data_IF_883476317950
#
_entry.id   IF_883476317950
#
_cell.length_a   1.000
_cell.length_b   1.000
_cell.length_c   1.000
_cell.angle_alpha   90.00
_cell.angle_beta   90.00
_cell.angle_gamma   90.00
#
_symmetry.space_group_name_H-M   'P 1'
#
loop_
_entity.id
_entity.type
_entity.pdbx_description
1 polymer ?
#
# COMPACT_ATOMS: atom_id res chain seq x y z
N UNK A 1 42.78 -27.24 -3.79
CA UNK A 1 41.95 -27.56 -4.36
C UNK A 1 41.87 -27.30 -5.53
N UNK A 2 41.72 -28.76 -6.50
CA UNK A 2 42.33 -28.77 -8.13
C UNK A 2 40.92 -28.35 -8.97
N UNK A 3 41.51 -27.86 -10.19
CA UNK A 3 40.37 -27.47 -11.22
C UNK A 3 39.60 -28.77 -11.68
N UNK A 4 39.41 -29.91 -11.67
CA UNK A 4 38.52 -30.79 -12.10
C UNK A 4 37.47 -30.98 -10.36
N UNK A 5 38.00 -30.63 -9.43
CA UNK A 5 37.19 -30.42 -8.11
C UNK A 5 36.02 -28.90 -7.97
N UNK A 6 36.85 -27.72 -8.70
CA UNK A 6 36.16 -27.10 -8.70
C UNK A 6 35.10 -26.87 -9.81
N UNK A 7 35.46 -27.18 -11.25
CA UNK A 7 34.48 -27.50 -12.33
C UNK A 7 33.24 -28.90 -11.80
N UNK A 8 33.99 -30.16 -10.82
CA UNK A 8 32.86 -30.59 -10.58
C UNK A 8 31.64 -30.33 -9.24
N UNK A 9 32.05 -29.25 -9.14
CA UNK A 9 31.49 -28.22 -7.78
C UNK A 9 30.60 -27.27 -8.45
N UNK A 10 31.10 -26.62 -9.32
CA UNK A 10 30.30 -25.78 -10.22
C UNK A 10 29.31 -26.55 -10.85
N UNK A 11 29.26 -27.40 -11.49
CA UNK A 11 28.23 -28.03 -12.32
C UNK A 11 27.19 -28.63 -11.44
N UNK A 12 27.40 -29.15 -9.93
CA UNK A 12 26.71 -29.39 -9.15
C UNK A 12 25.91 -27.71 -8.93
N UNK A 13 26.36 -26.46 -8.78
CA UNK A 13 25.35 -25.78 -8.32
C UNK A 13 24.94 -25.41 -9.39
N UNK A 14 24.94 -25.20 -11.06
CA UNK A 14 24.12 -25.40 -12.26
C UNK A 14 23.13 -25.94 -11.69
N UNK A 15 22.91 -27.60 -11.65
CA UNK A 15 22.02 -28.48 -11.36
C UNK A 15 21.05 -28.50 -10.61
N UNK A 16 21.91 -27.61 -9.00
CA UNK A 16 20.37 -27.38 -7.76
C UNK A 16 19.89 -26.12 -8.11
N UNK A 17 20.11 -24.86 -9.12
CA UNK A 17 19.56 -23.89 -9.50
C UNK A 17 18.96 -24.09 -10.50
N UNK A 18 19.28 -24.90 -11.48
CA UNK A 18 17.86 -25.31 -12.56
C UNK A 18 16.97 -26.17 -11.84
N UNK A 19 17.17 -26.95 -10.94
CA UNK A 19 15.96 -28.00 -10.19
C UNK A 19 15.20 -26.89 -9.40
N UNK A 20 15.88 -25.69 -9.01
CA UNK A 20 15.39 -24.86 -8.47
C UNK A 20 14.16 -23.84 -9.04
N UNK A 21 14.99 -23.08 -10.05
CA UNK A 21 13.68 -22.57 -11.23
C UNK A 21 13.07 -23.31 -11.89
N UNK A 22 13.01 -24.76 -11.82
CA UNK A 22 12.02 -25.80 -12.16
C UNK A 22 10.53 -25.80 -11.25
N UNK A 23 11.13 -25.79 -10.07
CA UNK A 23 10.22 -25.86 -9.08
C UNK A 23 9.57 -24.80 -8.66
N UNK A 24 10.15 -23.56 -8.65
CA UNK A 24 9.52 -22.02 -8.68
C UNK A 24 8.50 -21.93 -9.95
N UNK A 25 8.91 -22.44 -11.40
CA UNK A 25 7.91 -22.22 -12.37
C UNK A 25 6.79 -23.37 -12.68
N UNK A 26 7.29 -24.81 -11.97
CA UNK A 26 5.82 -25.55 -11.26
C UNK A 26 4.46 -24.82 -10.39
N UNK A 27 5.36 -23.92 -9.39
CA UNK A 27 4.63 -23.40 -8.45
C UNK A 27 3.81 -21.90 -8.94
N UNK A 28 4.55 -21.35 -9.74
CA UNK A 28 3.73 -20.19 -10.52
C UNK A 28 3.27 -20.59 -11.69
N UNK A 29 3.20 -21.84 -12.50
CA UNK A 29 1.91 -22.17 -13.20
C UNK A 29 1.29 -22.27 -12.74
N UNK A 30 -0.25 -20.99 -13.24
CA UNK A 30 -1.49 -21.41 -13.18
C UNK A 30 -1.89 -22.92 -13.94
N UNK A 31 -2.66 -23.54 -13.27
CA UNK A 31 -3.21 -24.77 -13.80
C UNK A 31 -4.19 -24.50 -14.84
N UNK A 32 -3.61 -24.09 -16.50
CA UNK A 32 -4.81 -23.68 -17.38
C UNK A 32 -5.65 -24.89 -17.49
N UNK A 33 -7.22 -24.53 -16.86
CA UNK A 33 -8.33 -25.23 -16.99
C UNK A 33 -8.49 -25.42 -18.81
N UNK A 34 -9.39 -26.49 -19.12
CA UNK A 34 -9.14 -26.63 -20.52
C UNK A 34 -10.58 -25.49 -21.05
N UNK A 35 -9.91 -24.98 -22.17
CA UNK A 35 -10.46 -23.67 -22.65
C UNK A 35 -12.52 -24.62 -23.27
N UNK A 36 -13.39 -24.34 -22.52
CA UNK A 36 -14.44 -24.62 -22.88
C UNK A 36 -15.53 -23.69 -22.37
N UNK A 37 -16.23 -22.85 -23.30
CA UNK A 37 -17.70 -21.54 -22.81
C UNK A 37 -16.67 -20.67 -22.32
N UNK A 38 -17.18 -19.54 -22.98
CA UNK A 38 -16.93 -18.06 -22.62
C UNK A 38 -18.17 -17.44 -21.57
N UNK A 39 -17.71 -16.84 -20.74
CA UNK A 39 -18.95 -15.93 -20.08
C UNK A 39 -18.54 -16.44 -18.22
N UNK A 40 -17.74 -16.21 -17.60
CA UNK A 40 -17.70 -16.40 -16.12
C UNK A 40 -16.18 -15.90 -15.79
N UNK A 41 -15.57 -14.86 -15.68
CA UNK A 41 -14.66 -14.67 -15.54
C UNK A 41 -15.10 -14.00 -13.87
N UNK A 42 -14.98 -15.14 -12.91
CA UNK A 42 -15.12 -15.34 -11.48
C UNK A 42 -14.60 -13.96 -11.03
N UNK A 43 -15.62 -12.55 -11.10
CA UNK A 43 -15.73 -11.72 -10.07
C UNK A 43 -16.04 -12.47 -8.63
N UNK A 44 -15.12 -13.28 -7.82
CA UNK A 44 -15.00 -13.53 -6.17
C UNK A 44 -15.69 -12.48 -6.10
N UNK A 45 -16.49 -12.35 -5.88
CA UNK A 45 -17.40 -11.18 -4.92
C UNK A 45 -16.98 -11.87 -3.52
N UNK A 46 -15.65 -11.17 -3.23
CA UNK A 46 -14.97 -11.29 -2.17
C UNK A 46 -16.43 -11.05 -1.31
N UNK A 47 -17.18 -11.95 -0.40
CA UNK A 47 -17.92 -11.96 0.16
C UNK A 47 -17.65 -11.09 1.67
N UNK A 48 -17.56 -9.88 1.44
CA UNK A 48 -17.06 -8.83 2.12
C UNK A 48 -17.49 -9.33 3.91
N UNK A 49 -16.35 -9.91 3.99
CA UNK A 49 -16.27 -10.18 5.44
C UNK A 49 -16.60 -9.18 6.35
N UNK A 50 -17.29 -8.76 7.30
CA UNK A 50 -17.24 -8.36 8.60
C UNK A 50 -16.11 -7.62 8.85
N UNK A 51 -15.85 -6.62 8.72
CA UNK A 51 -14.38 -6.40 9.25
C UNK A 51 -14.49 -6.16 11.01
N UNK A 52 -13.23 -6.56 11.16
CA UNK A 52 -12.70 -6.51 12.22
C UNK A 52 -12.57 -5.49 13.60
N UNK A 53 -12.54 -4.32 12.59
CA UNK A 53 -12.23 -2.74 13.48
C UNK A 53 -13.81 -2.67 12.29
N UNK A 54 -14.69 -1.76 13.02
CA UNK A 54 -15.61 -1.22 12.33
C UNK A 54 -15.48 -0.01 11.35
N UNK A 55 -14.41 0.81 12.23
CA UNK A 55 -14.11 2.10 11.37
C UNK A 55 -12.27 2.11 11.67
N UNK A 56 -11.81 3.05 11.03
CA UNK A 56 -10.86 3.59 11.12
C UNK A 56 -10.53 4.68 12.51
N UNK A 57 -11.44 4.46 13.24
CA UNK A 57 -11.11 4.91 14.58
C UNK A 57 -10.82 4.21 15.60
N UNK A 58 -11.51 3.30 15.46
CA UNK A 58 -11.54 1.54 16.28
C UNK A 58 -10.25 1.12 15.75
N UNK A 59 -10.00 1.27 14.04
CA UNK A 59 -8.49 0.18 14.09
C UNK A 59 -7.33 1.23 14.62
N UNK A 60 -7.57 2.45 14.56
CA UNK A 60 -6.35 3.18 15.00
C UNK A 60 -5.84 3.46 16.88
N UNK A 61 -7.40 3.46 17.10
CA UNK A 61 -7.34 3.13 18.58
C UNK A 61 -7.05 1.82 19.72
N UNK A 62 -8.02 0.89 19.23
CA UNK A 62 -7.55 -0.29 19.51
C UNK A 62 -6.36 -1.35 19.29
N UNK A 63 -5.60 -0.74 18.09
CA UNK A 63 -4.38 -1.72 17.44
C UNK A 63 -3.59 -0.81 16.97
N UNK A 64 -3.86 0.19 15.94
CA UNK A 64 -2.62 0.92 15.25
C UNK A 64 -1.50 1.84 16.51
N UNK A 65 -2.12 2.26 17.50
CA UNK A 65 -1.82 3.34 18.23
C UNK A 65 -1.01 1.66 19.31
N UNK A 66 -1.79 1.33 19.87
CA UNK A 66 -0.94 0.42 20.82
C UNK A 66 0.51 -0.61 20.13
N UNK A 67 -0.06 -1.01 19.19
CA UNK A 67 1.20 -2.13 18.24
C UNK A 67 2.28 -1.00 17.64
N UNK A 68 2.17 -0.22 17.01
CA UNK A 68 2.98 0.68 16.89
C UNK A 68 3.96 1.88 17.35
N UNK A 69 3.64 1.63 19.08
CA UNK A 69 4.15 2.81 19.53
C UNK A 69 6.00 3.15 19.43
N UNK A 70 6.38 4.37 19.65
CA UNK A 70 7.69 4.61 19.12
C UNK A 70 8.30 5.74 20.23
N UNK A 71 9.36 5.99 20.66
CA UNK A 71 9.48 7.09 21.30
C UNK A 71 9.17 8.50 20.66
N UNK A 72 8.29 9.52 21.14
CA UNK A 72 8.08 10.34 20.01
C UNK A 72 9.26 11.90 20.41
N UNK A 73 9.32 12.64 19.28
CA UNK A 73 10.19 13.70 19.89
C UNK A 73 11.34 13.20 18.98
N UNK A 74 11.93 14.11 18.25
CA UNK A 74 13.24 14.21 17.35
C UNK A 74 12.73 13.91 16.50
N UNK A 75 12.96 12.26 15.78
CA UNK A 75 12.75 12.20 14.67
C UNK A 75 11.24 11.48 14.36
N UNK A 76 10.59 11.14 15.51
CA UNK A 76 8.90 10.79 15.48
C UNK A 76 8.26 11.91 15.27
N UNK A 77 6.77 12.32 14.89
CA UNK A 77 5.64 12.64 15.10
C UNK A 77 4.26 11.84 15.04
N UNK A 78 3.85 12.62 16.49
CA UNK A 78 2.89 12.10 16.45
C UNK A 78 1.82 13.18 17.28
N UNK A 79 0.18 13.21 16.80
CA UNK A 79 -0.75 13.84 17.33
C UNK A 79 -1.47 12.86 17.73
N UNK A 80 -2.24 13.45 19.25
CA UNK A 80 -3.14 12.79 19.58
C UNK A 80 -4.84 12.83 18.67
N UNK A 81 -4.88 13.69 18.02
CA UNK A 81 -5.71 14.55 17.49
C UNK A 81 -5.67 14.29 16.07
N UNK A 82 -5.44 13.24 15.68
CA UNK A 82 -5.00 12.61 14.25
C UNK A 82 -6.25 12.74 13.46
N UNK A 83 -7.17 12.87 13.40
CA UNK A 83 -8.40 13.04 13.12
C UNK A 83 -8.32 14.37 12.51
N UNK A 84 -8.24 15.55 13.28
CA UNK A 84 -8.06 16.90 12.72
C UNK A 84 -6.90 17.45 11.75
N UNK A 85 -6.07 15.85 10.99
CA UNK A 85 -5.19 15.98 10.16
C UNK A 85 -5.73 15.72 8.82
N UNK A 86 -6.31 16.15 7.85
CA UNK A 86 -6.97 15.18 6.88
C UNK A 86 -5.55 13.93 6.15
N UNK A 87 -4.60 14.71 5.94
CA UNK A 87 -3.74 13.71 4.73
C UNK A 87 -3.77 12.49 6.07
N UNK A 88 -3.34 13.02 7.18
CA UNK A 88 -3.24 11.29 8.34
C UNK A 88 -4.32 10.58 8.41
N UNK A 89 -5.96 10.87 8.57
CA UNK A 89 -7.33 10.56 8.57
C UNK A 89 -7.29 9.63 7.12
N UNK A 90 -6.85 10.61 5.93
CA UNK A 90 -6.73 9.51 4.70
C UNK A 90 -5.60 8.07 4.43
N UNK A 91 -4.20 8.25 5.10
CA UNK A 91 -3.37 7.98 5.09
C UNK A 91 -3.94 6.71 6.12
N UNK A 92 -4.21 6.85 7.43
CA UNK A 92 -4.80 5.98 8.02
C UNK A 92 -5.75 5.60 7.98
N UNK A 93 -6.90 5.32 7.28
CA UNK A 93 -8.02 5.14 6.07
C UNK A 93 -7.95 4.24 5.37
N UNK A 94 -6.53 4.52 4.39
CA UNK A 94 -6.00 3.50 3.68
C UNK A 94 -4.96 2.18 4.68
N UNK A 95 -4.54 2.51 5.41
CA UNK A 95 -3.53 1.48 6.16
C UNK A 95 -4.84 0.32 6.75
N UNK A 96 -6.32 1.10 7.20
CA UNK A 96 -7.33 0.27 7.43
C UNK A 96 -7.90 -0.71 6.58
N UNK A 97 -8.14 -0.21 5.75
CA UNK A 97 -9.16 -0.38 4.57
C UNK A 97 -7.69 -2.10 3.77
N UNK A 98 -6.58 -1.56 3.76
CA UNK A 98 -5.23 -2.44 3.35
C UNK A 98 -5.17 -3.60 4.72
N UNK A 99 -5.15 -3.25 5.79
CA UNK A 99 -5.00 -4.50 6.74
C UNK A 99 -6.24 -5.36 6.65
N UNK A 100 -7.87 -5.05 6.39
CA UNK A 100 -8.66 -5.50 6.26
C UNK A 100 -8.69 -6.84 5.82
N UNK A 101 -8.25 -6.07 4.06
CA UNK A 101 -8.52 -7.36 3.22
C UNK A 101 -7.24 -8.40 3.47
N UNK A 102 -5.98 -7.94 3.57
CA UNK A 102 -4.87 -8.73 4.04
C UNK A 102 -4.52 -9.23 5.04
N UNK A 103 -5.82 -9.21 6.28
CA UNK A 103 -5.78 -10.15 7.66
C UNK A 103 -7.44 -11.18 7.14
N UNK A 104 -7.33 -11.61 5.96
CA UNK A 104 -8.07 -12.87 5.46
C UNK A 104 -6.54 -13.71 4.98
N UNK A 105 -5.79 -13.36 4.56
CA UNK A 105 -5.02 -14.01 3.71
C UNK A 105 -4.24 -14.96 5.13
N UNK A 106 -4.44 -15.90 5.25
CA UNK A 106 -3.63 -16.88 7.05
C UNK A 106 -2.39 -17.10 6.56
N UNK A 107 -1.90 -17.36 5.34
CA UNK A 107 -0.30 -17.65 5.08
C UNK A 107 0.61 -16.47 5.17
N UNK A 108 0.44 -15.29 4.23
CA UNK A 108 1.70 -14.06 4.25
C UNK A 108 0.94 -12.69 4.32
N UNK A 109 -0.54 -12.99 4.40
CA UNK A 109 -1.17 -11.65 4.27
C UNK A 109 -0.99 -10.58 4.86
N UNK A 110 -0.53 -10.35 6.46
CA UNK A 110 -0.36 -9.84 7.38
C UNK A 110 1.34 -9.09 7.22
N UNK A 111 2.50 -10.03 6.74
CA UNK A 111 3.72 -9.83 6.30
C UNK A 111 3.85 -9.06 5.24
N UNK A 112 3.03 -9.07 4.05
CA UNK A 112 2.33 -8.18 2.39
C UNK A 112 2.06 -7.40 2.80
N UNK A 113 1.27 -7.54 3.98
CA UNK A 113 0.16 -5.99 4.44
C UNK A 113 1.50 -4.93 5.36
N UNK A 114 2.23 -5.71 6.08
CA UNK A 114 3.40 -4.72 6.64
C UNK A 114 4.18 -4.14 5.76
N UNK A 115 4.80 -4.97 4.63
CA UNK A 115 5.75 -4.38 3.98
C UNK A 115 5.50 -3.55 2.95
N UNK A 116 4.46 -3.92 2.26
CA UNK A 116 4.00 -3.43 1.38
C UNK A 116 2.91 -2.15 1.28
N UNK A 117 2.12 -1.77 2.40
CA UNK A 117 1.01 -1.04 2.68
C UNK A 117 1.41 -0.04 4.17
N UNK A 118 1.59 -0.69 4.96
CA UNK A 118 1.69 0.17 6.22
C UNK A 118 3.33 0.72 6.72
N UNK A 119 4.49 -0.19 6.74
CA UNK A 119 5.78 0.46 6.53
C UNK A 119 6.05 1.71 5.95
N UNK A 120 5.61 1.92 4.63
CA UNK A 120 5.62 2.59 4.17
C UNK A 120 4.66 4.29 4.09
N UNK A 121 3.97 4.22 4.43
CA UNK A 121 2.92 4.85 5.38
C UNK A 121 2.97 5.49 6.30
N UNK A 122 3.71 4.20 7.79
CA UNK A 122 3.92 4.56 8.82
C UNK A 122 5.83 5.42 9.03
N UNK A 123 5.93 5.51 7.75
CA UNK A 123 7.37 6.39 7.54
C UNK A 123 6.63 7.51 7.48
N UNK A 124 6.08 7.78 6.27
CA UNK A 124 5.64 8.95 6.02
C UNK A 124 4.64 9.90 7.11
N UNK A 125 3.42 8.91 7.52
CA UNK A 125 2.85 9.95 9.15
C UNK A 125 3.40 10.16 9.71
N UNK A 126 4.73 9.81 10.51
CA UNK A 126 5.57 9.50 11.76
C UNK A 126 6.90 10.59 11.58
N UNK A 127 6.65 11.36 10.05
CA UNK A 127 7.92 11.84 10.07
C UNK A 127 8.05 12.70 10.28
N UNK A 128 9.43 13.92 10.85
CA UNK A 128 9.34 14.93 11.15
C UNK A 128 8.98 16.27 10.14
N UNK A 129 8.63 15.99 8.67
CA UNK A 129 7.96 16.42 7.80
C UNK A 129 6.42 15.99 7.21
N UNK A 130 6.27 14.90 8.27
CA UNK A 130 4.74 14.27 7.69
C UNK A 130 3.92 15.46 7.90
N UNK A 131 2.50 14.75 8.27
CA UNK A 131 1.20 15.48 8.55
C UNK A 131 0.93 15.88 9.78
N UNK A 132 2.38 15.26 11.09
CA UNK A 132 1.65 15.94 12.38
C UNK A 132 3.59 16.88 12.18
N UNK A 133 4.12 17.58 11.34
CA UNK A 133 5.10 18.13 11.49
C UNK A 133 4.95 19.47 12.02
N UNK A 134 4.38 19.78 12.43
CA UNK A 134 3.50 21.31 13.45
C UNK A 134 3.25 21.04 14.93
N UNK A 135 2.53 19.19 14.88
CA UNK A 135 2.21 19.08 16.15
C UNK A 135 3.21 18.48 16.90
N UNK A 136 3.57 19.33 18.14
CA UNK A 136 4.32 18.52 19.41
C UNK A 136 4.29 18.58 20.70
N UNK A 137 4.21 17.72 21.17
CA UNK A 137 3.43 17.52 22.91
C UNK A 137 4.38 17.89 23.40
N UNK A 138 5.84 18.26 23.26
CA UNK A 138 6.99 19.00 24.01
C UNK A 138 7.15 19.93 24.07
N UNK A 139 6.32 20.68 22.51
CA UNK A 139 6.29 22.48 22.76
C UNK A 139 5.43 22.84 23.77
N UNK A 140 5.38 23.23 24.74
CA UNK A 140 4.52 24.07 25.36
C UNK A 140 3.52 25.42 24.54
N UNK A 141 4.22 25.76 23.95
CA UNK A 141 3.41 26.50 22.89
C UNK A 141 2.08 26.43 22.25
N UNK A 142 2.49 24.64 21.33
CA UNK A 142 1.89 24.46 20.60
C UNK A 142 1.78 22.84 20.43
N UNK A 143 0.87 22.75 21.18
CA UNK A 143 0.75 20.79 21.00
C UNK A 143 0.05 20.50 19.98
N UNK A 144 -0.69 21.26 19.68
CA UNK A 144 -1.57 20.40 18.46
C UNK A 144 -1.91 21.66 17.03
N UNK A 145 -2.09 21.46 16.15
CA UNK A 145 -2.04 22.15 15.20
C UNK A 145 -2.49 21.75 13.90
N UNK A 146 -4.06 22.13 13.70
CA UNK A 146 -4.72 21.57 12.26
C UNK A 146 -4.01 22.03 11.18
N UNK A 147 -4.40 20.96 10.07
CA UNK A 147 -4.10 21.47 8.87
C UNK A 147 -4.70 22.63 7.86
N UNK A 148 -3.74 23.33 7.29
CA UNK A 148 -4.10 24.42 6.60
C UNK A 148 -4.06 23.98 5.00
N UNK A 149 -5.58 24.32 4.70
CA UNK A 149 -5.82 23.81 3.70
C UNK A 149 -4.76 24.47 1.98
N UNK A 150 -4.12 24.05 1.72
CA UNK A 150 -3.23 24.50 -0.17
C UNK A 150 -3.89 25.34 -0.45
N UNK A 151 -3.23 27.06 -0.02
CA UNK A 151 -4.20 27.51 -1.28
C UNK A 151 -3.89 27.57 -2.67
N UNK A 152 -5.38 27.62 -3.74
CA UNK A 152 -4.97 27.53 -5.01
C UNK A 152 -5.65 28.57 -5.30
N UNK A 153 -5.34 29.01 -6.62
CA UNK A 153 -5.80 30.12 -7.64
C UNK A 153 -6.59 29.46 -8.56
N UNK A 154 -7.51 30.48 -9.40
CA UNK A 154 -8.42 29.60 -10.46
C UNK A 154 -7.29 29.79 -11.10
N UNK A 155 -7.08 28.77 -12.24
CA UNK A 155 -6.20 28.92 -13.39
C UNK A 155 -6.82 29.86 -14.39
N UNK A 156 -5.31 30.68 -15.11
CA UNK A 156 -6.15 31.89 -15.91
C UNK A 156 -6.88 31.48 -17.18
N UNK A 157 -7.73 32.48 -17.74
CA UNK A 157 -8.73 32.55 -18.94
C UNK A 157 -8.30 31.67 -19.65
N UNK A 158 -7.29 31.13 -20.56
CA UNK A 158 -6.38 30.27 -21.62
C UNK A 158 -6.04 29.12 -20.83
N UNK A 159 -6.32 28.69 -19.84
CA UNK A 159 -6.16 27.49 -19.62
C UNK A 159 -6.98 26.35 -20.16
N UNK A 160 -6.45 25.33 -20.76
CA UNK A 160 -7.13 24.18 -21.09
C UNK A 160 -8.40 23.67 -20.46
N UNK A 161 -9.37 23.71 -20.65
CA UNK A 161 -10.59 23.17 -19.70
C UNK A 161 -10.88 22.09 -19.96
N UNK A 162 -9.75 21.02 -20.70
CA UNK A 162 -9.39 19.42 -20.46
C UNK A 162 -8.02 19.14 -20.73
N UNK A 163 -8.13 18.08 -19.57
CA UNK A 163 -6.73 17.60 -19.97
C UNK A 163 -5.73 17.37 -21.20
N UNK A 164 -4.92 17.67 -21.18
CA UNK A 164 -4.29 17.46 -22.86
C UNK A 164 -4.31 16.17 -22.90
N UNK A 165 -4.91 16.31 -24.37
CA UNK A 165 -5.24 14.52 -25.02
C UNK A 165 -3.85 14.18 -24.95
N UNK A 166 -3.83 12.94 -23.74
CA UNK A 166 -2.62 11.77 -23.91
C UNK A 166 -2.85 11.56 -25.25
N UNK A 167 -2.23 12.15 -26.03
CA UNK A 167 -1.89 11.24 -27.32
C UNK A 167 -1.19 10.21 -27.61
N UNK A 168 -2.57 9.14 -27.29
CA UNK A 168 -1.75 7.72 -26.94
C UNK A 168 -1.22 6.94 -28.04
N UNK A 169 -0.30 6.96 -28.49
CA UNK A 169 0.71 6.39 -29.41
C UNK A 169 -0.14 5.04 -29.44
N UNK A 170 -0.75 4.20 -28.68
CA UNK A 170 -1.17 2.70 -28.86
C UNK A 170 -2.92 2.77 -28.75
N UNK A 171 -3.49 3.69 -29.47
CA UNK A 171 -4.95 3.69 -29.76
C UNK A 171 -5.69 2.26 -29.30
N UNK A 172 -6.09 2.81 -28.04
CA UNK A 172 -7.29 1.69 -27.60
C UNK A 172 -8.87 2.47 -27.77
N UNK A 173 -9.37 2.27 -28.74
CA UNK A 173 -10.01 2.29 -28.87
C UNK A 173 -11.66 1.74 -28.09
N UNK A 174 -12.08 2.39 -26.74
CA UNK A 174 -12.70 1.75 -25.93
C UNK A 174 -13.55 2.32 -24.97
N UNK A 175 -14.29 2.89 -24.82
CA UNK A 175 -15.23 3.32 -24.03
C UNK A 175 -14.46 4.05 -22.22
N UNK A 176 -14.68 5.37 -22.59
CA UNK A 176 -14.76 6.49 -21.44
C UNK A 176 -15.85 6.56 -20.51
N UNK A 177 -16.43 5.77 -20.29
CA UNK A 177 -17.60 5.54 -19.51
C UNK A 177 -17.88 5.37 -18.20
N UNK A 178 -17.90 6.14 -17.15
CA UNK A 178 -18.41 5.64 -15.73
C UNK A 178 -17.13 5.78 -14.48
N UNK A 179 -16.36 6.79 -14.78
CA UNK A 179 -15.69 6.95 -13.23
C UNK A 179 -16.38 8.55 -12.57
N UNK A 180 -17.00 8.08 -11.52
CA UNK A 180 -17.56 9.15 -10.64
C UNK A 180 -19.54 9.35 -10.37
N UNK A 181 -19.71 8.16 -9.87
CA UNK A 181 -21.46 8.42 -9.18
C UNK A 181 -20.73 8.54 -7.57
#
# INVERSE_FOLDING_TARGET
MTLDALTARLARLETAIDDHDAAFSDLTSTPTAPAGSADSRGQEQQEQADPLYPDVVAFVEQFFAPAFARPLGGEFRWCPHWWDHTEAGLILEACWRTFEHFRLNPQTGISDWLTHHLYPHLHRLMSPTGPFARCNPDRATHPHEPDQSLRTVPPSAGWPAGAPEVNDPYGHDGDAGAYLK
#
